data_IF_539236168190
#
_entry.id   IF_539236168190
#
_cell.length_a   1.000
_cell.length_b   1.000
_cell.length_c   1.000
_cell.angle_alpha   90.00
_cell.angle_beta   90.00
_cell.angle_gamma   90.00
#
_symmetry.space_group_name_H-M   'P 1'
#
loop_
_entity.id
_entity.type
_entity.pdbx_description
1 polymer ?
#
# COMPACT_ATOMS: atom_id res chain seq x y z
N UNK A 1 -15.43 20.49 6.55
CA UNK A 1 -14.94 19.30 6.20
C UNK A 1 -15.83 18.81 5.15
N UNK A 2 -15.60 18.06 4.16
CA UNK A 2 -15.86 17.74 3.03
C UNK A 2 -16.94 16.32 3.19
N UNK A 3 -18.08 15.94 3.10
CA UNK A 3 -18.19 14.76 3.40
C UNK A 3 -17.75 13.43 2.75
N UNK A 4 -17.58 12.39 3.87
CA UNK A 4 -16.80 11.05 3.11
C UNK A 4 -17.81 10.56 2.30
N UNK A 5 -18.00 10.18 0.81
CA UNK A 5 -18.98 9.34 0.25
C UNK A 5 -19.26 8.09 1.01
N UNK A 6 -20.46 7.77 0.82
CA UNK A 6 -21.62 7.09 1.97
C UNK A 6 -21.09 5.71 0.90
N UNK A 7 -21.32 5.72 -0.15
CA UNK A 7 -20.90 4.34 -0.98
C UNK A 7 -20.02 4.86 -1.65
N UNK A 8 -19.79 3.31 -2.69
CA UNK A 8 -18.66 3.49 -3.49
C UNK A 8 -18.85 3.79 -5.06
N UNK A 9 -20.45 3.89 -5.05
CA UNK A 9 -21.43 4.43 -6.32
C UNK A 9 -21.12 6.10 -6.54
N UNK A 10 -20.28 6.89 -5.56
CA UNK A 10 -20.30 8.40 -5.81
C UNK A 10 -19.31 8.39 -7.10
N UNK A 11 -19.82 9.71 -7.98
CA UNK A 11 -19.50 9.41 -9.58
C UNK A 11 -17.88 10.33 -9.65
N UNK A 12 -17.91 11.56 -8.26
CA UNK A 12 -16.79 11.95 -8.34
C UNK A 12 -15.89 12.24 -7.18
N UNK A 13 -14.38 11.80 -6.82
CA UNK A 13 -13.75 12.47 -5.93
C UNK A 13 -14.09 13.83 -5.25
N UNK A 14 -14.17 14.62 -3.97
CA UNK A 14 -14.17 16.05 -3.85
C UNK A 14 -12.67 16.61 -4.23
N UNK A 15 -12.57 18.02 -4.85
CA UNK A 15 -11.81 18.04 -5.36
C UNK A 15 -10.38 18.98 -4.71
N UNK A 16 -10.73 18.43 -3.12
CA UNK A 16 -9.76 19.06 -2.05
C UNK A 16 -9.30 17.68 -1.84
N UNK A 17 -9.19 16.60 -2.38
CA UNK A 17 -8.74 15.26 -2.21
C UNK A 17 -8.05 14.75 -3.39
N UNK A 18 -8.27 15.53 -4.96
CA UNK A 18 -7.48 15.31 -5.55
C UNK A 18 -5.99 16.29 -6.37
N UNK A 19 -6.12 17.23 -5.24
CA UNK A 19 -5.11 18.37 -5.10
C UNK A 19 -4.23 18.58 -3.87
N UNK A 20 -2.95 18.55 -4.25
CA UNK A 20 -2.50 18.54 -3.04
C UNK A 20 -2.34 20.24 -2.57
N UNK A 21 -1.57 20.67 -1.13
CA UNK A 21 -1.76 22.36 -0.86
C UNK A 21 -0.81 23.32 -1.64
N UNK A 22 -0.01 22.21 -2.48
CA UNK A 22 0.40 22.80 -3.41
C UNK A 22 -0.10 23.19 -4.42
N UNK A 23 -1.58 22.73 -4.83
CA UNK A 23 -2.47 22.80 -6.04
C UNK A 23 -1.94 21.89 -7.29
N UNK A 24 -1.03 20.65 -7.15
CA UNK A 24 -0.38 19.81 -7.95
C UNK A 24 -1.15 18.64 -8.19
N UNK A 25 -1.72 17.89 -9.44
CA UNK A 25 -2.52 16.92 -9.02
C UNK A 25 -2.41 16.01 -8.32
N UNK A 26 -3.11 15.47 -7.84
CA UNK A 26 -2.82 13.95 -6.66
C UNK A 26 -3.57 12.93 -7.01
N UNK A 27 -4.87 12.93 -7.27
CA UNK A 27 -5.31 11.89 -7.93
C UNK A 27 -4.78 11.55 -9.25
N UNK A 28 -4.24 10.10 -9.59
CA UNK A 28 -3.80 9.81 -10.74
C UNK A 28 -4.76 8.95 -11.70
N UNK A 29 -5.38 8.10 -10.62
CA UNK A 29 -6.26 6.60 -11.07
C UNK A 29 -7.27 6.57 -10.59
N UNK A 30 -8.55 6.57 -11.16
CA UNK A 30 -9.85 6.33 -10.45
C UNK A 30 -10.44 4.79 -11.80
N UNK A 31 -10.56 3.91 -11.08
CA UNK A 31 -11.27 2.85 -12.30
C UNK A 31 -12.83 3.15 -12.32
N UNK A 32 -13.33 3.89 -12.08
CA UNK A 32 -14.78 4.34 -11.49
C UNK A 32 -15.54 3.81 -10.33
N UNK A 33 -16.82 4.33 -10.62
CA UNK A 33 -17.86 3.98 -9.59
C UNK A 33 -17.89 2.17 -9.46
N UNK A 34 -17.87 1.81 -8.54
CA UNK A 34 -18.09 0.59 -8.47
C UNK A 34 -17.87 -0.63 -7.22
N UNK A 35 -18.64 -1.62 -7.11
CA UNK A 35 -17.83 -2.72 -6.42
C UNK A 35 -16.06 -3.00 -6.09
N UNK A 36 -14.99 -2.97 -7.21
CA UNK A 36 -14.38 -3.63 -7.67
C UNK A 36 -13.21 -1.98 -8.07
N UNK A 37 -13.79 -1.01 -6.99
CA UNK A 37 -13.00 0.48 -7.89
C UNK A 37 -11.76 0.47 -6.77
N UNK A 38 -10.91 1.06 -8.04
CA UNK A 38 -9.40 1.03 -7.20
C UNK A 38 -9.02 2.67 -7.58
N UNK A 39 -8.66 2.79 -6.64
CA UNK A 39 -8.66 4.85 -7.07
C UNK A 39 -6.62 4.76 -6.28
N UNK A 40 -5.58 5.45 -6.93
CA UNK A 40 -4.25 5.76 -6.98
C UNK A 40 -4.29 7.23 -6.93
N UNK A 41 -3.59 7.71 -6.17
CA UNK A 41 -2.85 9.18 -5.41
C UNK A 41 -1.29 9.36 -5.55
N UNK A 42 -0.88 10.16 -6.31
CA UNK A 42 0.98 9.99 -6.12
C UNK A 42 0.78 11.68 -6.99
N UNK A 43 1.43 12.99 -6.27
CA UNK A 43 1.58 13.91 -6.65
C UNK A 43 2.91 13.61 -7.50
N UNK A 44 3.30 14.51 -8.37
CA UNK A 44 4.49 14.59 -9.49
C UNK A 44 5.58 14.58 -8.57
N UNK A 45 5.44 15.44 -7.49
CA UNK A 45 7.08 15.49 -6.31
C UNK A 45 7.22 13.59 -5.76
N UNK A 46 6.16 13.22 -5.52
CA UNK A 46 6.47 11.64 -5.29
C UNK A 46 6.73 10.63 -5.77
N UNK A 47 5.88 10.92 -7.33
CA UNK A 47 6.67 10.04 -8.39
C UNK A 47 7.94 10.23 -9.02
N UNK A 48 8.73 11.39 -8.70
CA UNK A 48 10.22 12.06 -9.38
C UNK A 48 10.97 10.99 -7.92
N UNK A 49 10.33 10.89 -6.61
CA UNK A 49 11.09 10.13 -5.40
C UNK A 49 10.82 8.94 -6.19
N UNK A 50 9.74 8.38 -6.16
CA UNK A 50 9.42 6.83 -6.44
C UNK A 50 10.46 6.06 -7.83
N UNK A 51 10.99 7.35 -8.80
CA UNK A 51 11.35 6.77 -9.57
C UNK A 51 13.29 7.12 -9.51
N UNK A 52 13.23 7.54 -8.09
CA UNK A 52 14.64 7.41 -7.76
C UNK A 52 15.35 6.80 -6.90
N UNK A 53 14.45 5.98 -6.40
CA UNK A 53 14.55 5.24 -5.08
C UNK A 53 14.49 3.63 -5.39
N UNK A 54 15.46 3.03 -4.70
CA UNK A 54 15.63 1.63 -4.92
C UNK A 54 15.18 0.55 -3.98
N UNK A 55 14.54 1.54 -2.98
CA UNK A 55 14.24 0.58 -1.75
C UNK A 55 13.10 1.25 -1.14
N UNK A 56 11.59 0.09 -0.88
CA UNK A 56 10.56 0.16 -0.93
C UNK A 56 9.88 -0.24 0.44
N UNK A 57 9.17 0.55 1.49
CA UNK A 57 8.50 -0.53 2.25
C UNK A 57 6.52 -0.35 1.40
N UNK A 58 6.29 -1.25 1.63
CA UNK A 58 4.85 -1.53 1.07
C UNK A 58 4.03 -2.20 2.39
N UNK A 59 2.74 -1.90 2.65
CA UNK A 59 1.93 -2.00 3.27
C UNK A 59 0.26 -2.02 3.48
N UNK A 60 -0.31 -2.98 3.56
CA UNK A 60 -1.61 -2.59 3.80
C UNK A 60 -2.61 -2.37 5.05
N UNK A 61 -2.99 -0.93 5.27
CA UNK A 61 -3.71 -0.13 6.42
C UNK A 61 -5.23 -0.44 5.95
N UNK A 62 -5.73 -0.40 7.50
CA UNK A 62 -7.14 -1.55 7.61
C UNK A 62 -8.15 -0.17 8.63
N UNK A 63 -7.11 0.18 9.90
CA UNK A 63 -7.53 0.87 10.86
C UNK A 63 -8.07 2.37 10.25
N UNK A 64 -7.57 2.97 9.30
CA UNK A 64 -7.69 4.38 8.90
C UNK A 64 -8.25 4.36 7.79
N UNK A 65 -8.97 3.23 7.23
CA UNK A 65 -9.38 2.81 6.11
C UNK A 65 -10.83 3.30 5.60
N UNK A 66 -11.38 4.08 4.93
CA UNK A 66 -12.81 4.61 4.89
C UNK A 66 -13.82 3.65 4.70
N UNK A 67 -14.62 2.92 5.20
CA UNK A 67 -15.56 1.31 5.75
C UNK A 67 -15.76 1.41 4.14
N UNK A 68 -16.10 1.76 3.12
CA UNK A 68 -16.88 1.85 1.87
C UNK A 68 -14.90 1.10 0.68
N UNK A 69 -13.99 1.15 0.90
CA UNK A 69 -12.93 0.43 0.84
C UNK A 69 -12.69 -0.46 1.72
N UNK A 70 -11.97 -1.79 0.85
CA UNK A 70 -11.40 -2.92 2.05
C UNK A 70 -10.00 -2.28 2.65
N UNK A 71 -9.30 -1.85 2.18
CA UNK A 71 -7.81 -1.31 2.70
C UNK A 71 -7.72 -0.01 1.85
N UNK A 72 -6.65 0.56 2.50
CA UNK A 72 -5.50 1.40 2.10
C UNK A 72 -4.42 1.20 1.55
N UNK A 73 -3.70 0.33 0.68
CA UNK A 73 -2.47 0.25 0.59
C UNK A 73 -1.57 1.61 0.09
N UNK A 74 -0.24 1.19 1.22
CA UNK A 74 0.53 2.37 1.22
C UNK A 74 2.21 2.22 0.10
N UNK A 75 2.53 2.62 -0.42
CA UNK A 75 3.75 2.42 -0.71
C UNK A 75 5.01 3.96 -0.49
N UNK A 76 5.97 3.39 0.27
CA UNK A 76 7.17 4.35 0.82
C UNK A 76 8.04 3.63 0.03
N UNK A 77 8.70 5.33 -0.06
CA UNK A 77 10.02 5.18 -0.97
C UNK A 77 10.93 5.34 0.60
N UNK A 78 12.28 4.48 0.27
CA UNK A 78 13.87 4.43 1.21
C UNK A 78 14.53 5.59 0.16
N UNK A 79 14.17 6.84 0.78
CA UNK A 79 14.85 7.80 -0.54
C UNK A 79 15.58 8.68 0.62
N UNK A 80 17.02 8.66 0.19
CA UNK A 80 18.09 10.07 1.75
C UNK A 80 18.24 9.66 3.08
N UNK A 81 17.97 8.13 3.30
CA UNK A 81 17.66 7.80 4.87
C UNK A 81 16.35 8.44 5.59
N UNK A 82 14.99 8.51 4.53
CA UNK A 82 14.16 8.95 4.81
C UNK A 82 13.57 7.65 4.59
N UNK A 83 11.93 8.12 5.17
CA UNK A 83 10.84 6.97 4.87
C UNK A 83 9.26 7.76 4.47
N UNK A 84 9.62 7.86 2.75
CA UNK A 84 8.56 8.97 2.37
C UNK A 84 7.37 8.15 1.72
N UNK A 85 6.03 8.83 2.35
CA UNK A 85 4.64 7.88 1.25
C UNK A 85 4.86 8.60 -0.04
N UNK A 86 4.94 7.92 -0.85
CA UNK A 86 5.08 8.16 -2.28
C UNK A 86 3.95 7.59 -3.53
N UNK A 87 3.09 6.84 -2.73
CA UNK A 87 1.93 5.98 -3.35
C UNK A 87 0.47 5.94 -2.00
N UNK A 88 -0.36 6.02 -2.52
CA UNK A 88 -1.41 5.43 -1.84
C UNK A 88 -2.56 5.04 -2.93
N UNK A 89 -3.06 3.86 -2.63
CA UNK A 89 -4.30 3.45 -3.26
C UNK A 89 -5.31 2.75 -2.70
N UNK A 90 -6.95 2.89 -2.58
CA UNK A 90 -7.51 2.62 -1.99
C UNK A 90 -8.10 1.10 -2.64
N UNK A 91 -8.22 0.13 -2.02
CA UNK A 91 -8.30 -0.91 -2.76
C UNK A 91 -9.11 -1.44 -2.79
N UNK A 92 -10.40 -2.48 -2.97
CA UNK A 92 -11.80 -3.10 -3.03
C UNK A 92 -11.74 -4.49 -2.34
N UNK A 93 -10.39 -5.31 -2.51
CA UNK A 93 -10.52 -6.61 -1.72
C UNK A 93 -8.68 -6.16 -1.70
N UNK A 94 -8.52 -7.93 -1.42
CA UNK A 94 -7.35 -8.59 -1.26
C UNK A 94 -7.17 -9.34 -2.13
N UNK A 95 -7.44 -9.63 -3.17
CA UNK A 95 -7.37 -10.84 -4.76
C UNK A 95 -5.82 -10.61 -4.90
N UNK A 96 -5.33 -11.62 -5.87
CA UNK A 96 -4.00 -11.20 -6.55
C UNK A 96 -4.62 -10.81 -7.61
N UNK A 97 -5.95 -10.75 -8.11
CA UNK A 97 -5.86 -9.66 -9.51
C UNK A 97 -6.30 -8.51 -9.14
N UNK A 98 -6.57 -7.56 -7.81
CA UNK A 98 -6.98 -6.61 -7.71
C UNK A 98 -5.32 -5.97 -7.62
N UNK A 99 -4.42 -6.33 -7.05
CA UNK A 99 -2.83 -6.26 -6.51
C UNK A 99 -2.20 -6.14 -7.93
N UNK A 100 -2.63 -7.13 -8.25
CA UNK A 100 -1.89 -6.81 -10.25
C UNK A 100 -2.60 -6.12 -10.83
N UNK A 101 -3.85 -5.06 -10.50
CA UNK A 101 -4.49 -4.08 -11.58
C UNK A 101 -3.72 -2.95 -11.09
N UNK A 102 -3.59 -2.74 -9.55
CA UNK A 102 -2.90 -1.90 -8.82
C UNK A 102 -1.53 -1.96 -9.21
N UNK A 103 -0.70 -3.24 -9.38
CA UNK A 103 1.03 -2.78 -9.62
C UNK A 103 0.78 -2.22 -11.13
N UNK A 104 -0.05 -2.68 -12.54
CA UNK A 104 0.23 -2.48 -13.13
C UNK A 104 -0.21 -0.87 -13.76
N UNK A 105 -1.10 -0.01 -13.07
CA UNK A 105 -1.95 0.93 -13.11
C UNK A 105 -0.74 1.85 -12.69
N UNK A 106 0.57 1.68 -11.25
CA UNK A 106 0.87 2.30 -10.65
C UNK A 106 2.30 2.32 -11.49
N UNK A 107 2.69 0.89 -12.25
CA UNK A 107 4.30 1.19 -13.36
C UNK A 107 3.60 1.86 -14.65
N UNK A 108 2.36 2.10 -14.86
CA UNK A 108 1.82 3.65 -16.04
C UNK A 108 1.85 4.89 -15.42
N UNK A 109 1.78 4.81 -14.34
CA UNK A 109 1.41 6.51 -13.95
C UNK A 109 3.23 6.37 -13.19
N UNK A 110 4.12 5.92 -12.71
CA UNK A 110 5.39 5.76 -12.73
C UNK A 110 6.46 4.78 -13.43
N UNK A 111 6.45 5.10 -14.79
CA UNK A 111 7.40 4.31 -15.42
C UNK A 111 8.77 3.92 -15.00
N UNK A 112 9.24 4.95 -13.79
CA UNK A 112 10.97 4.84 -13.87
C UNK A 112 10.28 4.32 -12.29
N UNK A 113 9.42 3.72 -11.75
CA UNK A 113 9.49 3.10 -10.56
C UNK A 113 10.20 1.05 -11.08
N UNK A 114 11.26 1.55 -11.00
CA UNK A 114 12.40 -0.04 -10.75
C UNK A 114 12.57 -0.35 -9.57
N UNK A 115 12.21 -1.09 -8.60
CA UNK A 115 12.56 -1.59 -7.06
C UNK A 115 13.04 -2.11 -7.19
N UNK A 116 14.56 -1.87 -6.36
CA UNK A 116 15.49 -3.48 -6.29
C UNK A 116 14.96 -3.92 -4.61
N UNK A 117 14.70 -3.31 -3.88
CA UNK A 117 14.09 -4.44 -2.69
C UNK A 117 13.13 -3.66 -2.00
N UNK A 118 12.06 -4.78 -1.62
CA UNK A 118 10.52 -4.29 -1.33
C UNK A 118 10.83 -5.13 0.23
N UNK A 119 10.32 -4.05 1.14
CA UNK A 119 10.02 -4.78 2.51
C UNK A 119 8.44 -4.65 2.27
N UNK A 120 8.26 -5.82 3.13
CA UNK A 120 7.08 -6.03 3.26
C UNK A 120 6.01 -7.08 3.96
N UNK A 121 4.54 -7.18 4.14
CA UNK A 121 4.44 -8.36 4.77
C UNK A 121 4.35 -9.51 4.40
N UNK A 122 4.02 -11.03 4.89
CA UNK A 122 4.00 -12.26 3.95
C UNK A 122 2.63 -12.37 3.22
N UNK A 123 2.11 -11.08 2.85
CA UNK A 123 0.86 -11.54 2.29
C UNK A 123 1.45 -12.62 0.50
N UNK A 124 0.73 -13.49 0.48
CA UNK A 124 1.06 -14.07 -1.04
C UNK A 124 0.97 -13.33 -1.99
N UNK A 125 -0.39 -12.52 -1.66
CA UNK A 125 -1.18 -11.26 -2.96
C UNK A 125 0.02 -10.68 -3.58
N UNK A 126 -0.26 -9.92 -2.71
CA UNK A 126 1.26 -8.60 -3.08
C UNK A 126 3.06 -9.33 -3.32
N UNK A 127 3.35 -10.79 -2.79
CA UNK A 127 4.50 -11.24 -3.31
C UNK A 127 4.54 -11.48 -4.67
N UNK A 128 3.78 -12.07 -4.91
CA UNK A 128 3.56 -12.51 -5.89
C UNK A 128 3.72 -11.67 -7.32
N UNK A 129 2.91 -10.42 -7.43
CA UNK A 129 2.30 -9.76 -8.40
C UNK A 129 3.77 -9.07 -8.48
N UNK A 130 4.31 -8.46 -7.19
CA UNK A 130 5.24 -7.98 -6.93
C UNK A 130 6.29 -8.31 -8.13
N UNK A 131 6.37 -10.32 -7.47
CA UNK A 131 7.89 -11.09 -8.15
C UNK A 131 7.43 -11.35 -9.51
N UNK A 132 6.12 -11.48 -10.26
CA UNK A 132 5.84 -11.62 -11.55
C UNK A 132 6.23 -9.82 -12.28
N UNK A 133 5.76 -8.93 -12.04
CA UNK A 133 6.32 -7.31 -12.17
C UNK A 133 7.74 -7.29 -12.02
N UNK A 134 8.42 -7.66 -11.08
CA UNK A 134 10.01 -7.25 -11.37
C UNK A 134 10.58 -8.18 -10.93
N UNK A 135 11.50 -9.18 -12.05
CA UNK A 135 11.72 -10.81 -11.80
C UNK A 135 13.19 -10.49 -10.91
N UNK A 136 14.12 -9.55 -10.81
CA UNK A 136 15.21 -9.17 -9.40
C UNK A 136 14.72 -8.65 -8.27
N UNK A 137 13.72 -8.12 -8.15
CA UNK A 137 12.91 -7.64 -6.92
C UNK A 137 13.37 -8.66 -6.02
N UNK A 138 14.22 -7.78 -4.76
CA UNK A 138 14.53 -8.69 -3.20
C UNK A 138 13.31 -8.45 -2.40
N UNK A 139 12.88 -9.58 -2.23
CA UNK A 139 11.77 -9.10 -0.92
C UNK A 139 12.17 -9.64 0.41
N UNK A 140 11.82 -8.44 1.27
CA UNK A 140 12.29 -8.56 2.47
C UNK A 140 10.91 -9.00 3.48
N UNK A 141 11.11 -9.29 4.33
CA UNK A 141 9.77 -9.40 5.30
C UNK A 141 9.80 -8.54 6.39
N UNK A 142 9.14 -7.93 6.79
CA UNK A 142 8.71 -6.65 7.66
C UNK A 142 9.77 -7.52 8.77
N UNK A 143 10.80 -7.44 10.03
CA UNK A 143 10.55 -7.93 10.72
C UNK A 143 9.75 -7.57 12.15
N UNK A 144 9.17 -6.25 11.75
CA UNK A 144 8.06 -5.59 13.42
C UNK A 144 6.74 -6.74 13.08
N UNK A 145 6.21 -6.71 11.68
CA UNK A 145 5.08 -7.65 11.33
C UNK A 145 5.49 -9.43 11.63
N UNK A 146 6.40 -9.99 11.61
CA UNK A 146 7.24 -11.08 11.87
C UNK A 146 6.87 -11.28 13.43
N UNK A 147 7.58 -10.03 14.18
CA UNK A 147 7.27 -9.83 15.54
C UNK A 147 5.85 -10.24 15.62
N UNK A 148 5.29 -9.66 15.46
CA UNK A 148 3.75 -9.44 15.71
C UNK A 148 3.05 -10.62 15.63
N UNK A 149 3.23 -11.76 14.52
CA UNK A 149 2.97 -12.82 14.36
C UNK A 149 3.17 -14.03 14.86
N UNK A 150 4.58 -13.91 15.14
CA UNK A 150 5.07 -15.06 16.15
C UNK A 150 4.18 -14.62 17.60
N UNK A 151 4.03 -12.92 18.47
CA UNK A 151 3.43 -12.56 19.56
C UNK A 151 2.20 -13.38 19.25
N UNK A 152 1.11 -13.31 18.43
CA UNK A 152 -0.02 -14.07 18.09
C UNK A 152 0.15 -15.21 18.13
N UNK A 153 0.74 -15.99 17.39
CA UNK A 153 0.97 -17.53 17.24
C UNK A 153 1.12 -18.09 18.59
N UNK A 154 1.87 -17.63 19.64
CA UNK A 154 2.31 -18.09 20.83
C UNK A 154 1.28 -17.79 22.07
N UNK A 155 0.46 -16.10 21.53
CA UNK A 155 -0.95 -16.50 22.15
C UNK A 155 -2.35 -17.62 21.53
N UNK A 156 -2.30 -17.59 20.19
CA UNK A 156 -3.16 -18.73 19.95
C UNK A 156 -2.95 -20.14 20.75
N UNK A 157 -1.84 -20.60 20.33
CA UNK A 157 -1.44 -22.08 21.29
C UNK A 157 -1.53 -21.96 22.68
N UNK A 158 -1.90 -21.01 23.30
CA UNK A 158 -1.69 -21.13 24.71
C UNK A 158 -0.35 -20.68 25.78
N UNK A 159 0.50 -20.69 25.07
CA UNK A 159 2.15 -20.65 25.80
C UNK A 159 2.07 -19.65 26.03
N UNK A 160 1.62 -19.06 26.59
CA UNK A 160 1.74 -17.43 27.36
C UNK A 160 2.48 -17.91 28.59
N UNK A 161 2.09 -19.04 29.08
CA UNK A 161 2.77 -19.28 30.65
C UNK A 161 4.14 -19.89 30.50
N UNK A 162 4.68 -20.06 29.49
CA UNK A 162 5.96 -20.87 29.55
C UNK A 162 7.38 -19.49 29.57
N UNK A 163 6.52 -18.42 29.23
CA UNK A 163 7.69 -17.36 29.19
C UNK A 163 7.53 -17.12 30.00
N UNK A 164 6.87 -17.32 31.26
CA UNK A 164 7.28 -15.94 32.66
C UNK A 164 7.71 -16.67 33.60
N UNK A 165 8.49 -17.41 33.31
CA UNK A 165 9.29 -17.94 34.00
C UNK A 165 10.94 -18.35 33.45
N UNK A 166 11.56 -17.22 33.18
CA UNK A 166 12.76 -17.27 33.86
C UNK A 166 13.96 -15.63 33.66
N UNK A 167 13.33 -14.51 33.94
CA UNK A 167 13.52 -13.58 34.48
C UNK A 167 14.79 -13.67 35.65
#
# INVERSE_FOLDING_TARGET
SAPVPLDLYFDRIPYNLIITKRNDNFLCFDSGPGADRIIIFSSPAQQKIMGLASDFVVDGIFKITPKIFFQLYCVHAIYRNEVLLVCFVLLPNKTQITYQQMINQISIICPLWLPQTVMMDFEKGPINVLGDAFPNIQMTGCFFHFRQTIHRKIQELGMQNDYNTNA
#
